data_IF_678301413429
#
_entry.id   IF_678301413429
#
_cell.length_a   1.000
_cell.length_b   1.000
_cell.length_c   1.000
_cell.angle_alpha   90.00
_cell.angle_beta   90.00
_cell.angle_gamma   90.00
#
_symmetry.space_group_name_H-M   'P 1'
#
loop_
_entity.id
_entity.type
_entity.pdbx_description
1 polymer ?
#
# COMPACT_ATOMS: atom_id res chain seq x y z
N UNK A 1 13.78 -76.42 -14.55
CA UNK A 1 15.28 -75.57 -14.51
C UNK A 1 14.27 -73.93 -14.51
N UNK A 2 13.79 -73.92 -13.31
CA UNK A 2 13.19 -72.33 -13.02
C UNK A 2 14.21 -71.29 -13.34
N UNK A 3 14.13 -70.27 -14.24
CA UNK A 3 14.91 -69.30 -14.56
C UNK A 3 14.33 -67.96 -13.70
N UNK A 4 15.40 -67.81 -12.59
CA UNK A 4 14.72 -66.36 -11.66
C UNK A 4 14.82 -65.47 -12.77
N UNK A 5 14.20 -64.40 -12.80
CA UNK A 5 14.24 -63.16 -13.42
C UNK A 5 15.03 -62.40 -12.31
N UNK A 6 15.92 -61.40 -12.92
CA UNK A 6 16.90 -60.48 -11.81
C UNK A 6 16.23 -59.66 -11.12
N UNK A 7 16.13 -59.36 -9.95
CA UNK A 7 16.04 -58.11 -9.05
C UNK A 7 16.24 -56.79 -9.48
N UNK A 8 16.13 -56.34 -10.58
CA UNK A 8 16.62 -54.82 -10.93
C UNK A 8 14.92 -54.11 -11.31
N UNK A 9 13.42 -54.72 -11.25
CA UNK A 9 12.92 -54.00 -11.36
C UNK A 9 12.35 -53.28 -10.08
N UNK A 10 12.97 -53.53 -8.85
CA UNK A 10 12.65 -52.39 -7.90
C UNK A 10 13.16 -51.65 -7.31
N UNK A 11 14.60 -51.10 -7.77
CA UNK A 11 15.58 -50.14 -7.60
C UNK A 11 15.00 -49.33 -8.61
N UNK A 12 14.36 -49.56 -10.18
CA UNK A 12 14.10 -48.22 -10.90
C UNK A 12 12.50 -48.35 -10.18
N UNK A 13 11.95 -48.73 -9.71
CA UNK A 13 10.65 -48.32 -9.35
C UNK A 13 10.59 -47.40 -7.86
N UNK A 14 12.23 -47.85 -6.88
CA UNK A 14 12.27 -47.01 -6.08
C UNK A 14 12.40 -45.44 -6.88
N UNK A 15 13.48 -45.55 -7.33
CA UNK A 15 14.31 -44.11 -8.17
C UNK A 15 12.71 -43.58 -8.91
N UNK A 16 12.03 -43.94 -9.64
CA UNK A 16 10.51 -43.13 -10.06
C UNK A 16 10.02 -42.71 -9.02
N UNK A 17 9.71 -43.47 -8.11
CA UNK A 17 8.78 -43.02 -6.90
C UNK A 17 9.57 -41.63 -6.29
N UNK A 18 10.89 -41.92 -6.20
CA UNK A 18 11.75 -40.65 -5.10
C UNK A 18 11.57 -39.93 -6.64
N UNK A 19 11.81 -39.58 -7.59
CA UNK A 19 11.72 -38.79 -8.84
C UNK A 19 10.33 -37.85 -8.65
N UNK A 20 9.28 -38.55 -8.56
CA UNK A 20 7.71 -37.65 -8.75
C UNK A 20 7.42 -37.49 -6.98
N UNK A 21 8.13 -37.75 -5.83
CA UNK A 21 8.32 -37.28 -4.41
C UNK A 21 9.04 -35.85 -4.81
N UNK A 22 10.32 -36.00 -4.89
CA UNK A 22 10.61 -34.74 -4.54
C UNK A 22 10.48 -33.90 -6.05
N UNK A 23 9.59 -34.11 -7.20
CA UNK A 23 9.07 -33.03 -8.29
C UNK A 23 7.72 -32.58 -7.70
N UNK A 24 6.96 -33.25 -6.72
CA UNK A 24 5.53 -32.83 -6.05
C UNK A 24 6.05 -31.90 -4.86
N UNK A 25 6.83 -32.41 -4.18
CA UNK A 25 7.31 -30.96 -2.78
C UNK A 25 8.04 -30.45 -3.17
N UNK A 26 8.66 -30.24 -4.64
CA UNK A 26 8.80 -28.73 -5.20
C UNK A 26 7.76 -27.84 -5.69
N UNK A 27 6.97 -28.83 -6.43
CA UNK A 27 5.69 -28.26 -7.01
C UNK A 27 5.01 -27.36 -5.49
N UNK A 28 4.35 -28.06 -4.66
CA UNK A 28 3.89 -27.17 -3.70
C UNK A 28 4.69 -26.36 -2.75
N UNK A 29 5.90 -26.27 -2.60
CA UNK A 29 6.94 -25.57 -2.02
C UNK A 29 6.62 -24.16 -3.10
N UNK A 30 7.02 -24.38 -4.00
CA UNK A 30 6.80 -23.03 -5.39
C UNK A 30 5.57 -22.76 -5.27
N UNK A 31 4.33 -23.41 -5.13
CA UNK A 31 2.91 -22.90 -4.88
C UNK A 31 3.09 -21.56 -3.34
N UNK A 32 3.05 -22.77 -2.24
CA UNK A 32 3.34 -21.80 -0.88
C UNK A 32 4.11 -20.64 -1.36
N UNK A 33 4.89 -20.43 -1.30
CA UNK A 33 5.77 -19.19 -1.88
C UNK A 33 5.38 -18.38 -2.77
N UNK A 34 4.74 -18.53 -4.10
CA UNK A 34 4.05 -17.55 -4.56
C UNK A 34 2.94 -17.26 -4.11
N UNK A 35 1.65 -18.00 -2.92
CA UNK A 35 0.41 -17.38 -2.00
C UNK A 35 0.74 -16.48 -1.02
N UNK A 36 2.37 -16.51 -0.17
CA UNK A 36 3.08 -16.51 0.23
C UNK A 36 2.93 -14.70 -0.06
N UNK A 37 3.72 -14.40 -1.14
CA UNK A 37 3.91 -13.32 -1.68
C UNK A 37 3.05 -12.77 -2.35
N UNK A 38 1.97 -13.29 -2.61
CA UNK A 38 0.59 -12.77 -3.50
C UNK A 38 0.05 -12.14 -2.11
N UNK A 39 -0.29 -12.90 -0.90
CA UNK A 39 -0.50 -12.16 0.44
C UNK A 39 0.18 -10.80 1.16
N UNK A 40 1.72 -10.89 1.36
CA UNK A 40 2.40 -10.07 1.47
C UNK A 40 2.06 -8.68 0.41
N UNK A 41 1.69 -8.81 -0.75
CA UNK A 41 1.42 -8.01 -1.93
C UNK A 41 0.48 -7.26 -1.38
N UNK A 42 -0.49 -8.30 -1.04
CA UNK A 42 -2.08 -7.61 -0.84
C UNK A 42 -2.40 -6.94 0.63
N UNK A 43 -1.40 -7.47 1.61
CA UNK A 43 -0.94 -7.11 2.94
C UNK A 43 -0.66 -5.06 2.56
N UNK A 44 0.69 -5.11 1.82
CA UNK A 44 1.29 -3.74 1.64
C UNK A 44 0.17 -3.04 0.98
N UNK A 45 -0.66 -3.71 -0.31
CA UNK A 45 -1.68 -2.49 -0.91
C UNK A 45 -2.89 -1.97 0.16
N UNK A 46 -2.79 -3.35 1.55
CA UNK A 46 -4.46 -1.98 2.37
C UNK A 46 -3.63 -1.64 3.23
N UNK A 47 -2.22 -1.72 3.36
CA UNK A 47 -1.77 -0.85 4.63
C UNK A 47 -1.36 0.78 3.44
N UNK A 48 -0.79 0.39 1.77
CA UNK A 48 -0.96 1.93 1.15
C UNK A 48 -2.17 3.00 1.57
N UNK A 49 -3.15 1.69 1.09
CA UNK A 49 -4.34 2.36 1.24
C UNK A 49 -5.07 2.97 2.46
N UNK A 50 -4.88 2.42 3.77
CA UNK A 50 -4.56 3.31 5.37
C UNK A 50 -4.36 4.14 5.17
N UNK A 51 -2.78 4.42 4.69
CA UNK A 51 -2.02 4.88 4.70
C UNK A 51 -2.76 6.59 4.00
N UNK A 52 -3.37 5.86 2.71
CA UNK A 52 -4.13 7.15 1.74
C UNK A 52 -5.53 7.85 2.13
N UNK A 53 -5.91 6.89 3.08
CA UNK A 53 -7.43 7.25 4.02
C UNK A 53 -6.86 8.05 4.75
N UNK A 54 -5.91 7.56 5.68
CA UNK A 54 -5.14 8.86 6.72
C UNK A 54 -4.98 10.44 6.22
N UNK A 55 -4.32 10.00 5.33
CA UNK A 55 -3.43 11.82 4.55
C UNK A 55 -5.19 12.54 4.10
N UNK A 56 -5.89 12.00 3.36
CA UNK A 56 -7.27 12.24 2.90
C UNK A 56 -8.00 12.94 4.26
N UNK A 57 -8.37 12.49 5.22
CA UNK A 57 -8.75 12.61 6.26
C UNK A 57 -8.05 14.02 7.60
N UNK A 58 -6.93 13.71 7.32
CA UNK A 58 -5.64 15.36 7.58
C UNK A 58 -6.29 16.39 6.50
N UNK A 59 -6.22 16.02 5.46
CA UNK A 59 -6.69 17.26 4.41
C UNK A 59 -8.37 17.73 4.79
N UNK A 60 -9.12 16.58 4.85
CA UNK A 60 -10.32 16.82 5.56
C UNK A 60 -10.32 18.50 6.49
N UNK A 61 -9.54 17.92 7.26
CA UNK A 61 -9.47 18.82 8.53
C UNK A 61 -8.38 20.11 8.39
N UNK A 62 -7.90 19.85 7.17
CA UNK A 62 -7.20 21.40 6.87
C UNK A 62 -8.17 22.17 6.12
N UNK A 63 -8.77 21.92 5.35
CA UNK A 63 -9.78 22.41 4.40
C UNK A 63 -11.03 22.91 5.32
N UNK A 64 -11.41 22.14 6.10
CA UNK A 64 -12.66 22.73 7.72
C UNK A 64 -11.93 23.63 8.36
N UNK A 65 -10.63 23.92 8.45
CA UNK A 65 -10.28 24.72 9.22
C UNK A 65 -9.65 26.21 8.62
N UNK A 66 -9.70 26.16 6.88
CA UNK A 66 -8.90 26.86 5.96
C UNK A 66 -10.14 27.61 5.74
N UNK A 67 -11.69 26.80 5.65
CA UNK A 67 -12.69 27.44 5.75
C UNK A 67 -13.06 28.29 6.81
N UNK A 68 -12.97 28.30 8.24
CA UNK A 68 -13.30 28.89 9.20
C UNK A 68 -11.91 30.56 9.36
N UNK A 69 -10.92 30.04 9.21
CA UNK A 69 -9.90 30.63 8.78
C UNK A 69 -9.00 31.14 7.60
N UNK A 70 -8.86 31.80 6.80
CA UNK A 70 -8.56 32.45 5.74
C UNK A 70 -7.02 32.51 5.88
N UNK A 71 -6.27 32.37 7.12
CA UNK A 71 -4.61 32.87 7.68
C UNK A 71 -4.28 31.20 7.84
N UNK A 72 -5.13 30.53 7.94
CA UNK A 72 -5.07 29.01 8.26
C UNK A 72 -3.18 28.22 7.65
N UNK A 73 -2.39 28.14 8.22
CA UNK A 73 -0.75 27.86 7.72
C UNK A 73 -0.04 27.22 9.07
N UNK A 74 -0.99 26.21 9.37
CA UNK A 74 -0.28 25.08 10.25
C UNK A 74 1.10 24.66 9.79
N UNK A 75 2.02 23.68 10.87
CA UNK A 75 2.80 22.85 9.98
C UNK A 75 2.42 21.55 10.01
N UNK A 76 1.41 21.34 10.36
CA UNK A 76 1.06 20.00 10.96
C UNK A 76 -0.40 20.50 11.29
N UNK A 77 -1.19 19.05 11.04
CA UNK A 77 -3.08 18.95 11.55
C UNK A 77 -2.82 17.54 11.75
N UNK A 78 -4.19 17.34 12.70
CA UNK A 78 -4.46 15.96 13.71
C UNK A 78 -6.15 16.03 13.33
N UNK A 79 -5.96 14.67 12.48
CA UNK A 79 -7.10 14.14 12.52
C UNK A 79 -7.40 12.78 13.35
N UNK A 80 -8.68 12.42 13.66
CA UNK A 80 -8.73 11.11 14.29
C UNK A 80 -7.69 9.97 14.19
N UNK A 81 -7.43 9.95 13.18
CA UNK A 81 -6.45 8.58 12.91
C UNK A 81 -4.93 8.84 12.92
N UNK A 82 -4.46 10.20 12.46
CA UNK A 82 -3.05 10.67 11.94
C UNK A 82 -3.04 12.13 12.54
N UNK A 83 -1.79 12.18 12.32
CA UNK A 83 -1.30 13.79 12.32
C UNK A 83 -0.34 13.86 11.10
N UNK A 84 -0.54 14.65 10.27
CA UNK A 84 0.21 14.87 8.58
C UNK A 84 0.92 15.91 8.58
N UNK A 85 2.07 16.38 8.56
CA UNK A 85 2.52 17.13 7.84
C UNK A 85 2.22 18.56 7.05
N UNK A 86 1.77 19.54 7.27
CA UNK A 86 0.96 20.47 6.07
C UNK A 86 1.87 21.47 5.65
N UNK A 87 2.13 21.92 4.55
CA UNK A 87 2.54 22.96 3.97
C UNK A 87 1.39 23.85 3.18
N UNK A 88 1.11 25.17 3.60
CA UNK A 88 0.31 26.03 2.70
C UNK A 88 1.03 27.25 2.43
N UNK A 89 0.76 27.35 0.98
CA UNK A 89 0.96 28.31 0.38
C UNK A 89 0.32 29.02 -0.30
N UNK A 90 0.01 30.64 -0.78
CA UNK A 90 -0.77 31.34 -1.62
C UNK A 90 -0.05 31.12 -3.26
N UNK A 91 -0.09 30.27 -4.10
CA UNK A 91 -0.08 30.61 -5.67
C UNK A 91 -0.45 31.46 -6.23
N UNK A 92 -1.90 32.12 -5.86
CA UNK A 92 -2.38 33.14 -6.61
C UNK A 92 -3.48 33.87 -5.08
N UNK A 93 -3.43 35.19 -5.61
CA UNK A 93 -4.54 35.74 -4.40
C UNK A 93 -5.88 35.19 -4.48
N UNK A 94 -6.22 35.24 -3.07
CA UNK A 94 -7.53 34.62 -3.13
C UNK A 94 -7.49 33.04 -3.26
N UNK A 95 -6.44 32.45 -3.54
CA UNK A 95 -6.16 30.94 -3.71
C UNK A 95 -5.66 30.64 -2.31
N UNK A 96 -5.98 29.27 -1.88
CA UNK A 96 -4.57 28.47 -0.89
C UNK A 96 -3.70 27.45 -1.74
N UNK A 97 -3.07 26.30 -1.49
CA UNK A 97 -3.00 25.46 -2.17
C UNK A 97 -2.88 24.85 -0.50
N UNK A 98 -2.74 23.53 -0.45
CA UNK A 98 -2.19 22.91 0.81
C UNK A 98 -1.83 21.80 0.46
N UNK A 99 -0.83 20.99 1.01
CA UNK A 99 0.15 19.99 0.46
C UNK A 99 -0.29 19.35 2.35
N UNK A 100 -0.88 18.27 2.22
CA UNK A 100 -0.83 16.92 3.57
C UNK A 100 0.09 16.10 2.98
N UNK A 101 1.13 15.96 3.99
CA UNK A 101 1.80 14.63 3.89
C UNK A 101 1.67 13.78 4.79
N UNK A 102 1.63 12.29 4.91
CA UNK A 102 2.09 11.74 5.67
C UNK A 102 3.03 10.03 5.53
N UNK A 103 4.07 10.10 6.31
CA UNK A 103 5.05 8.87 6.60
C UNK A 103 4.06 7.72 7.82
N UNK A 104 3.69 6.82 7.31
CA UNK A 104 3.40 5.73 8.03
C UNK A 104 3.30 4.49 7.76
N UNK A 105 4.19 3.39 8.43
CA UNK A 105 4.27 1.97 8.56
C UNK A 105 5.06 1.62 6.76
N UNK A 106 6.29 3.32 6.61
CA UNK A 106 7.23 2.89 5.73
C UNK A 106 6.86 3.34 4.35
N UNK A 107 5.11 4.07 4.15
CA UNK A 107 4.60 4.47 3.16
C UNK A 107 4.48 5.67 3.39
N UNK A 108 4.72 6.61 2.24
CA UNK A 108 5.23 7.97 2.36
C UNK A 108 4.10 8.37 1.40
N UNK A 109 2.92 8.94 1.89
CA UNK A 109 1.96 9.66 1.14
C UNK A 109 1.60 11.15 0.77
N UNK A 110 1.44 11.84 0.16
CA UNK A 110 1.23 13.42 0.01
C UNK A 110 -0.40 13.43 -0.95
N UNK A 111 -1.02 14.62 -0.44
CA UNK A 111 -1.98 15.19 -1.09
C UNK A 111 -2.14 16.72 -1.31
N UNK A 112 -2.35 17.20 -2.74
CA UNK A 112 -2.12 18.52 -2.94
C UNK A 112 -3.93 19.05 -3.11
N UNK A 113 -4.08 19.88 -2.71
CA UNK A 113 -5.45 20.78 -3.07
C UNK A 113 -5.10 22.10 -3.01
N UNK A 114 -6.14 22.29 -3.80
CA UNK A 114 -6.05 23.85 -4.26
C UNK A 114 -7.60 24.29 -3.64
N UNK A 115 -7.77 25.49 -3.18
CA UNK A 115 -8.89 25.72 -2.66
C UNK A 115 -9.13 27.80 -3.06
N UNK A 116 -10.50 28.01 -3.22
CA UNK A 116 -10.56 29.44 -3.45
C UNK A 116 -10.85 29.91 -2.24
N UNK A 117 -10.78 31.46 -1.49
CA UNK A 117 -11.11 31.86 -0.15
C UNK A 117 -12.83 32.67 -0.45
N UNK A 118 -13.06 32.97 -1.43
CA UNK A 118 -14.22 33.54 -1.55
C UNK A 118 -14.32 33.47 -2.93
N UNK A 119 -15.91 33.09 -3.19
CA UNK A 119 -16.03 31.85 -2.43
C UNK A 119 -15.56 30.82 -2.09
N UNK A 120 -15.61 29.82 -0.71
CA UNK A 120 -14.56 28.95 -0.48
C UNK A 120 -14.88 27.99 -1.36
N UNK A 121 -14.35 26.83 -2.01
CA UNK A 121 -14.48 25.88 -2.94
C UNK A 121 -13.05 25.66 -3.19
N UNK A 122 -13.23 24.47 -3.15
CA UNK A 122 -11.88 23.24 -3.59
C UNK A 122 -11.89 23.06 -5.23
N UNK A 123 -10.64 23.75 -5.67
CA UNK A 123 -10.60 23.79 -7.22
C UNK A 123 -10.03 22.56 -7.68
N UNK A 124 -8.76 21.84 -7.24
CA UNK A 124 -7.98 20.55 -7.26
C UNK A 124 -8.00 19.88 -6.23
N UNK A 125 -7.61 18.84 -6.61
CA UNK A 125 -7.16 18.10 -5.64
C UNK A 125 -6.73 17.02 -6.46
N UNK A 126 -5.17 16.60 -5.94
CA UNK A 126 -4.15 15.54 -6.89
C UNK A 126 -3.34 15.03 -5.62
N UNK A 127 -3.08 13.88 -6.11
CA UNK A 127 -2.01 12.67 -5.20
C UNK A 127 -1.41 12.72 -6.53
N UNK A 128 0.17 13.21 -6.31
CA UNK A 128 1.62 12.90 -6.61
C UNK A 128 1.62 11.27 -6.98
#
# INVERSE_FOLDING_TARGET
>A
MTKHLPKKNGLALLLIVLVLGTLSMGTLSALALNGLNGFLDANDLRTALAVRAKVMGCLDEALIHLQKDNAYAPASVVSSNATCTLAVTTPVSGQRQIIASLVDQGFTRSVHATATLSPFAVTKVTEP
#
